data_IF_245952339804
#
_entry.id   IF_245952339804
#
_cell.length_a   1.000
_cell.length_b   1.000
_cell.length_c   1.000
_cell.angle_alpha   90.00
_cell.angle_beta   90.00
_cell.angle_gamma   90.00
#
_symmetry.space_group_name_H-M   'P 1'
#
loop_
_entity.id
_entity.type
_entity.pdbx_description
1 polymer ?
#
# COMPACT_ATOMS: atom_id res chain seq x y z
N UNK A 1 39.62 -8.35 -9.98
CA UNK A 1 39.15 -7.99 -11.48
C UNK A 1 38.42 -6.86 -11.11
N UNK A 2 38.51 -5.55 -11.81
CA UNK A 2 38.40 -4.59 -11.56
C UNK A 2 36.83 -4.14 -12.64
N UNK A 3 35.77 -4.28 -11.88
CA UNK A 3 34.32 -4.24 -12.03
C UNK A 3 34.75 -2.27 -12.55
N UNK A 4 34.16 -2.05 -14.34
CA UNK A 4 33.92 -0.95 -14.48
C UNK A 4 32.41 -0.42 -14.28
N UNK A 5 32.31 -0.05 -13.03
CA UNK A 5 30.86 0.66 -13.51
C UNK A 5 30.47 1.81 -14.55
N UNK A 6 29.42 1.01 -15.57
CA UNK A 6 29.08 1.94 -16.79
C UNK A 6 28.57 3.11 -15.83
N UNK A 7 29.23 4.44 -15.74
CA UNK A 7 28.38 5.77 -15.87
C UNK A 7 27.11 5.23 -16.99
N UNK A 8 26.26 5.34 -16.31
CA UNK A 8 24.88 5.65 -17.99
C UNK A 8 24.63 7.46 -17.66
N UNK A 9 25.06 7.71 -18.27
CA UNK A 9 24.69 10.24 -18.45
C UNK A 9 23.06 9.54 -18.43
N UNK A 10 22.81 10.01 -17.24
CA UNK A 10 20.93 10.51 -17.84
C UNK A 10 20.61 11.53 -18.00
N UNK A 11 20.09 11.47 -19.92
CA UNK A 11 19.92 12.43 -20.57
C UNK A 11 18.42 12.87 -20.58
N UNK A 12 18.37 13.71 -19.54
CA UNK A 12 17.23 14.45 -19.30
C UNK A 12 16.96 15.02 -20.85
N UNK A 13 15.59 15.16 -20.90
CA UNK A 13 14.99 15.99 -22.42
C UNK A 13 15.81 16.86 -22.20
N UNK A 14 16.43 16.59 -23.36
CA UNK A 14 17.70 18.45 -23.82
C UNK A 14 16.26 18.82 -24.80
N UNK A 15 15.56 19.64 -24.01
CA UNK A 15 15.06 21.09 -24.22
C UNK A 15 16.05 22.27 -24.89
N UNK A 16 16.04 22.49 -25.90
CA UNK A 16 17.73 22.97 -26.35
C UNK A 16 17.38 24.60 -25.45
N UNK A 17 18.30 24.65 -24.46
CA UNK A 17 18.50 25.74 -23.64
C UNK A 17 19.70 26.89 -24.65
N UNK A 18 20.13 26.34 -25.83
CA UNK A 18 20.62 27.48 -26.69
C UNK A 18 20.28 28.48 -26.55
N UNK A 19 20.85 29.47 -26.16
CA UNK A 19 20.65 31.12 -25.55
C UNK A 19 20.03 31.82 -24.43
N UNK A 20 19.80 31.09 -23.83
CA UNK A 20 18.80 30.98 -22.31
C UNK A 20 20.66 31.75 -21.35
N UNK A 21 20.19 32.45 -20.90
CA UNK A 21 21.47 33.46 -19.96
C UNK A 21 20.77 32.66 -18.47
N UNK A 22 21.21 32.26 -17.72
CA UNK A 22 20.87 32.03 -16.42
C UNK A 22 21.02 33.00 -15.07
N UNK A 23 20.90 33.37 -14.00
CA UNK A 23 21.11 33.94 -12.97
C UNK A 23 21.29 33.38 -12.11
N UNK A 24 22.18 33.05 -11.09
CA UNK A 24 22.08 32.17 -9.78
C UNK A 24 21.38 32.48 -8.53
N UNK A 25 20.80 31.58 -7.97
CA UNK A 25 19.69 31.79 -6.76
C UNK A 25 20.60 30.83 -5.97
N UNK A 26 20.20 31.24 -4.63
CA UNK A 26 20.73 30.92 -3.67
C UNK A 26 18.96 30.18 -2.92
N UNK A 27 18.26 30.25 -3.59
CA UNK A 27 17.27 29.49 -3.34
C UNK A 27 16.63 27.82 -3.65
N UNK A 28 16.00 26.95 -3.36
CA UNK A 28 15.72 25.95 -3.97
C UNK A 28 14.35 26.25 -4.60
N UNK A 29 14.41 24.98 -5.88
CA UNK A 29 13.57 24.91 -6.95
C UNK A 29 12.37 24.51 -6.18
N UNK A 30 11.20 25.34 -6.96
CA UNK A 30 9.57 24.74 -6.32
C UNK A 30 9.42 23.75 -7.47
N UNK A 31 10.10 22.38 -6.88
CA UNK A 31 10.09 21.49 -8.22
C UNK A 31 8.51 20.62 -7.10
N UNK A 32 7.87 20.08 -8.23
CA UNK A 32 6.88 18.65 -7.99
C UNK A 32 7.78 17.33 -9.11
N UNK A 33 7.44 16.43 -8.38
CA UNK A 33 7.42 15.78 -7.07
C UNK A 33 8.21 16.56 -6.01
N UNK A 34 8.22 16.68 -4.68
CA UNK A 34 9.28 17.65 -4.11
C UNK A 34 9.99 16.55 -3.52
N UNK A 35 11.05 16.04 -4.39
CA UNK A 35 12.13 15.13 -3.75
C UNK A 35 13.41 15.82 -3.51
N UNK A 36 13.63 16.68 -2.87
CA UNK A 36 14.50 17.37 -2.02
C UNK A 36 14.94 17.10 -0.48
N UNK A 37 15.64 16.75 -0.05
CA UNK A 37 16.30 15.43 1.06
C UNK A 37 15.66 14.41 1.49
N UNK A 38 15.04 13.88 0.01
CA UNK A 38 14.48 12.46 0.04
C UNK A 38 15.73 11.43 0.06
N UNK A 39 15.27 10.20 0.76
CA UNK A 39 16.03 8.82 0.69
C UNK A 39 15.60 8.01 -0.33
N UNK A 40 16.00 7.25 -1.38
CA UNK A 40 16.02 6.50 -2.41
C UNK A 40 16.56 5.49 -2.46
N UNK A 41 16.15 3.86 -2.42
CA UNK A 41 16.94 2.88 -2.60
C UNK A 41 17.98 3.32 -4.04
N UNK A 42 18.76 2.58 -3.92
CA UNK A 42 20.19 2.08 -5.28
C UNK A 42 18.87 1.75 -6.07
N UNK A 43 19.17 2.15 -7.47
CA UNK A 43 18.41 1.50 -8.88
C UNK A 43 17.04 1.85 -8.81
N UNK A 44 16.73 2.74 -8.14
CA UNK A 44 15.17 2.95 -8.59
C UNK A 44 15.08 3.82 -9.89
N UNK A 45 14.44 3.47 -10.58
CA UNK A 45 13.69 3.66 -11.75
C UNK A 45 14.36 5.74 -11.25
N UNK A 46 14.44 6.63 -12.49
CA UNK A 46 15.00 7.93 -12.80
C UNK A 46 14.29 8.80 -12.26
N UNK A 47 15.00 9.87 -11.46
CA UNK A 47 13.49 10.64 -10.55
C UNK A 47 13.20 11.87 -11.91
N UNK A 48 12.13 12.42 -12.25
CA UNK A 48 11.22 13.14 -13.17
C UNK A 48 10.55 14.22 -11.92
N UNK A 49 10.94 15.54 -12.49
CA UNK A 49 10.68 16.24 -11.90
C UNK A 49 10.51 17.54 -12.94
N UNK A 50 9.28 18.75 -12.52
CA UNK A 50 8.88 19.78 -13.50
C UNK A 50 8.74 20.52 -12.15
N UNK A 51 8.68 21.97 -13.10
CA UNK A 51 8.45 23.06 -11.66
C UNK A 51 6.53 23.51 -11.34
N UNK A 52 6.86 23.77 -10.11
CA UNK A 52 5.38 23.89 -9.90
C UNK A 52 4.73 24.95 -9.86
N UNK A 53 5.18 25.99 -10.80
CA UNK A 53 5.14 26.65 -10.86
C UNK A 53 4.43 27.24 -12.35
N UNK A 54 5.18 26.14 -13.23
CA UNK A 54 4.62 25.74 -14.66
C UNK A 54 5.66 26.48 -15.70
N UNK A 55 6.81 26.60 -14.68
CA UNK A 55 8.23 26.96 -15.71
C UNK A 55 8.89 25.70 -16.89
N UNK A 56 9.66 25.95 -18.01
CA UNK A 56 10.28 24.82 -18.59
C UNK A 56 11.76 24.91 -17.67
N UNK A 57 11.78 23.42 -17.16
CA UNK A 57 13.11 23.14 -16.78
C UNK A 57 13.94 22.45 -17.37
N UNK A 58 15.65 22.11 -16.73
CA UNK A 58 16.03 21.37 -16.98
C UNK A 58 16.99 20.96 -15.82
N UNK A 59 17.53 19.60 -15.42
CA UNK A 59 18.04 19.09 -14.12
C UNK A 59 19.32 18.67 -14.60
N UNK A 60 20.37 18.77 -13.86
CA UNK A 60 22.05 17.75 -13.81
C UNK A 60 21.74 16.96 -12.64
N UNK A 61 22.60 15.70 -12.29
CA UNK A 61 23.04 15.44 -11.15
C UNK A 61 24.39 15.22 -11.05
N UNK A 62 24.85 15.32 -9.95
CA UNK A 62 26.24 14.56 -9.33
C UNK A 62 26.18 14.02 -7.99
N UNK A 63 26.77 12.78 -8.12
CA UNK A 63 26.77 11.79 -7.12
C UNK A 63 28.37 12.31 -6.38
N UNK A 64 28.45 12.38 -5.27
CA UNK A 64 29.24 12.48 -4.20
C UNK A 64 28.86 11.67 -3.12
N UNK A 65 29.92 10.78 -3.06
CA UNK A 65 29.03 9.25 -2.00
C UNK A 65 28.03 8.50 -2.01
N UNK A 66 26.56 8.83 -1.55
CA UNK A 66 25.72 8.32 -1.57
C UNK A 66 24.52 9.73 -1.37
N UNK A 67 25.33 10.03 -1.53
CA UNK A 67 24.29 11.47 -1.94
C UNK A 67 24.40 11.70 -3.31
N UNK A 68 23.21 11.88 -3.85
CA UNK A 68 23.25 12.77 -5.73
C UNK A 68 22.34 14.37 -5.16
N UNK A 69 23.76 15.76 -5.86
CA UNK A 69 22.91 16.46 -5.84
C UNK A 69 22.23 16.96 -7.11
N UNK A 70 21.74 17.33 -7.10
CA UNK A 70 20.18 17.96 -8.39
C UNK A 70 20.78 19.61 -8.50
N UNK A 71 20.84 20.15 -9.71
CA UNK A 71 20.60 21.50 -10.02
C UNK A 71 19.72 21.59 -10.37
N UNK A 72 18.72 22.29 -10.54
CA UNK A 72 17.74 22.80 -11.65
C UNK A 72 17.76 24.43 -12.21
N UNK A 73 17.64 24.29 -13.53
CA UNK A 73 17.61 25.89 -13.84
C UNK A 73 16.08 25.52 -14.59
N UNK A 74 15.72 26.99 -14.28
CA UNK A 74 14.24 27.18 -14.75
C UNK A 74 14.10 28.34 -15.50
N UNK A 75 13.51 28.77 -16.76
CA UNK A 75 12.75 29.79 -17.28
C UNK A 75 11.67 29.53 -17.71
N UNK A 76 10.85 30.88 -18.26
CA UNK A 76 9.76 30.86 -18.72
C UNK A 76 9.94 30.52 -20.24
N UNK A 77 8.56 30.37 -21.08
CA UNK A 77 8.85 29.37 -22.54
C UNK A 77 8.81 30.74 -23.43
N UNK A 78 9.78 30.89 -24.28
CA UNK A 78 10.13 31.86 -25.40
C UNK A 78 11.07 32.63 -24.37
N UNK A 79 11.34 32.85 -23.19
CA UNK A 79 12.87 33.65 -22.47
C UNK A 79 14.11 33.54 -22.88
N UNK A 80 14.64 34.09 -22.88
CA UNK A 80 16.18 34.44 -22.88
C UNK A 80 16.84 34.49 -21.50
N UNK A 81 16.06 34.81 -21.16
CA UNK A 81 16.54 34.51 -18.44
C UNK A 81 15.99 33.67 -18.40
N UNK A 82 16.84 32.95 -17.47
CA UNK A 82 16.59 31.78 -16.38
C UNK A 82 17.25 32.10 -15.05
N UNK A 83 16.67 31.01 -14.01
CA UNK A 83 17.39 31.02 -12.86
C UNK A 83 18.15 29.79 -12.37
N UNK A 84 18.80 29.62 -12.24
CA UNK A 84 19.31 28.20 -11.97
C UNK A 84 19.45 28.53 -10.50
N UNK A 85 18.79 27.19 -9.72
CA UNK A 85 18.65 27.06 -8.40
C UNK A 85 19.70 26.86 -7.31
N UNK A 86 19.73 26.50 -6.08
CA UNK A 86 20.63 25.87 -5.33
C UNK A 86 21.10 24.28 -5.37
N UNK A 87 22.03 23.32 -5.34
CA UNK A 87 22.00 22.13 -5.65
C UNK A 87 21.26 21.96 -4.16
N UNK A 88 20.25 20.64 -4.11
CA UNK A 88 19.59 19.84 -3.47
C UNK A 88 19.58 18.50 -3.42
N UNK A 89 20.13 18.02 -2.23
CA UNK A 89 20.93 16.61 -1.91
C UNK A 89 18.95 15.52 -2.03
N UNK A 90 19.35 14.61 -2.78
CA UNK A 90 19.20 13.32 -2.67
C UNK A 90 20.01 12.31 -2.42
N UNK A 91 19.29 11.56 -0.67
CA UNK A 91 20.00 10.44 -0.19
C UNK A 91 20.09 9.41 -1.06
N UNK A 92 20.84 8.55 -0.92
CA UNK A 92 21.02 7.33 -1.55
C UNK A 92 21.18 6.02 -0.38
N UNK A 93 20.07 4.79 0.15
CA UNK A 93 20.67 4.13 0.87
C UNK A 93 20.72 2.96 -0.01
N UNK A 94 21.71 1.95 0.65
CA UNK A 94 22.11 0.39 0.05
C UNK A 94 21.23 -0.24 0.95
N UNK A 95 20.30 -0.39 1.96
CA UNK A 95 19.59 -1.27 2.05
C UNK A 95 18.43 -1.44 1.31
N UNK A 96 18.45 -3.12 0.95
CA UNK A 96 17.68 -3.47 -0.16
C UNK A 96 16.21 -3.24 -0.13
N UNK A 97 15.76 -3.40 -1.34
CA UNK A 97 14.32 -3.27 -1.50
C UNK A 97 13.96 -4.46 -2.58
N UNK A 98 12.47 -4.74 -1.87
CA UNK A 98 12.29 -5.53 -3.09
C UNK A 98 11.92 -5.06 -4.97
N UNK A 99 12.58 -5.31 -5.59
CA UNK A 99 12.16 -5.13 -6.85
C UNK A 99 10.72 -4.30 -7.07
N UNK A 100 9.82 -4.90 -7.17
CA UNK A 100 8.75 -5.01 -7.53
C UNK A 100 7.25 -4.35 -6.20
N UNK A 101 6.72 -3.90 -7.06
CA UNK A 101 5.45 -3.61 -6.14
C UNK A 101 4.14 -4.29 -6.79
N UNK A 102 2.93 -4.61 -6.51
CA UNK A 102 1.53 -5.31 -6.99
C UNK A 102 0.89 -4.27 -5.78
N UNK A 103 -0.36 -3.38 -6.57
CA UNK A 103 -1.37 -2.66 -6.19
C UNK A 103 -2.62 -3.24 -7.37
N UNK A 104 -3.52 -2.79 -6.95
CA UNK A 104 -5.28 -2.48 -7.62
C UNK A 104 -5.36 -0.95 -7.80
N UNK A 105 -5.96 -1.06 -8.97
CA UNK A 105 -5.70 0.37 -9.58
C UNK A 105 -7.11 0.09 -9.90
N UNK A 106 -7.57 1.35 -9.41
CA UNK A 106 -9.61 1.37 -8.99
C UNK A 106 -9.47 2.76 -9.03
N UNK A 107 -10.98 3.31 -9.98
CA UNK A 107 -11.71 4.57 -10.17
C UNK A 107 -12.29 5.00 -8.75
N UNK A 108 -12.21 6.39 -8.32
CA UNK A 108 -13.30 6.73 -7.35
C UNK A 108 -14.40 6.16 -7.26
N UNK A 109 -14.67 6.00 -5.53
CA UNK A 109 -15.85 4.76 -4.64
C UNK A 109 -16.97 5.23 -4.90
N UNK A 110 -17.90 6.60 -5.96
CA UNK A 110 -18.81 6.93 -6.55
C UNK A 110 -18.99 6.25 -8.17
N UNK A 111 -18.22 6.19 -8.52
CA UNK A 111 -17.87 5.05 -9.57
C UNK A 111 -17.90 3.67 -10.08
N UNK A 112 -18.75 3.49 -10.97
CA UNK A 112 -19.03 2.37 -11.11
C UNK A 112 -17.83 1.13 -11.88
N UNK A 113 -17.23 -0.12 -10.79
CA UNK A 113 -15.89 -0.50 -11.15
C UNK A 113 -15.84 -0.92 -12.88
N UNK A 114 -15.77 0.04 -13.82
CA UNK A 114 -16.12 -0.12 -14.91
C UNK A 114 -14.51 -0.65 -15.76
N UNK A 115 -13.60 -0.28 -15.31
CA UNK A 115 -12.01 -1.32 -15.38
C UNK A 115 -11.39 -1.32 -13.95
N UNK A 116 -10.95 -1.74 -13.89
CA UNK A 116 -9.95 -2.40 -12.51
C UNK A 116 -9.26 -3.56 -12.38
N UNK A 117 -7.88 -3.72 -11.71
CA UNK A 117 -7.27 -5.00 -12.07
C UNK A 117 -5.95 -4.70 -11.29
N UNK A 118 -5.62 -5.42 -10.82
CA UNK A 118 -3.87 -5.51 -9.78
C UNK A 118 -3.09 -5.47 -11.40
N UNK A 119 -2.16 -4.94 -10.65
CA UNK A 119 -0.82 -4.36 -11.73
C UNK A 119 0.68 -4.86 -10.60
N UNK A 120 1.39 -5.09 -11.60
CA UNK A 120 2.50 -4.82 -11.04
C UNK A 120 3.54 -3.85 -11.84
N UNK A 121 4.57 -2.92 -10.93
CA UNK A 121 5.51 -2.25 -10.88
C UNK A 121 7.09 -2.60 -10.60
N UNK A 122 7.82 -2.28 -11.96
CA UNK A 122 9.08 -2.78 -11.49
C UNK A 122 9.40 -1.71 -11.09
N UNK A 123 10.54 -1.40 -10.02
CA UNK A 123 10.81 -0.40 -8.94
C UNK A 123 12.06 0.45 -10.29
N UNK A 124 12.99 -0.10 -10.83
CA UNK A 124 13.88 -0.08 -11.61
C UNK A 124 13.77 0.54 -12.79
N UNK A 125 12.35 0.47 -13.44
CA UNK A 125 12.05 1.50 -14.59
C UNK A 125 10.61 1.95 -14.17
N UNK A 126 10.05 2.54 -15.41
CA UNK A 126 8.24 2.84 -15.45
C UNK A 126 7.63 1.67 -16.05
N UNK A 127 7.81 0.52 -16.01
CA UNK A 127 7.16 -0.90 -16.64
C UNK A 127 6.09 -1.05 -15.45
N UNK A 128 4.66 -1.01 -15.96
CA UNK A 128 3.78 -1.67 -15.75
C UNK A 128 3.32 -2.77 -16.31
N UNK A 129 2.52 -4.18 -15.86
CA UNK A 129 2.40 -4.99 -16.24
C UNK A 129 0.62 -5.33 -15.56
N UNK A 130 -0.62 -5.30 -16.04
CA UNK A 130 -1.16 -6.38 -15.82
C UNK A 130 -1.06 -7.94 -14.73
N UNK A 131 -1.59 -7.88 -13.43
CA UNK A 131 -1.72 -8.95 -13.21
C UNK A 131 -2.58 -9.90 -13.69
N UNK A 132 -3.69 -9.49 -13.11
CA UNK A 132 -5.69 -9.68 -13.87
C UNK A 132 -6.20 -8.43 -13.44
N UNK A 133 -7.03 -8.60 -14.57
CA UNK A 133 -8.22 -7.56 -14.89
C UNK A 133 -9.00 -7.81 -14.86
N UNK A 134 -10.40 -7.05 -14.57
CA UNK A 134 -11.53 -7.43 -14.08
C UNK A 134 -12.35 -7.75 -15.75
N UNK A 135 -11.65 -7.34 -16.69
CA UNK A 135 -12.01 -7.63 -17.78
C UNK A 135 -11.96 -9.34 -18.28
N UNK A 136 -11.38 -10.10 -17.42
CA UNK A 136 -11.14 -11.66 -16.86
C UNK A 136 -12.16 -12.12 -16.57
N UNK A 137 -12.83 -11.30 -15.40
CA UNK A 137 -13.89 -11.90 -14.93
C UNK A 137 -15.30 -11.28 -15.32
N UNK A 138 -15.48 -11.06 -16.39
CA UNK A 138 -16.87 -10.12 -16.97
C UNK A 138 -17.19 -9.03 -16.28
N UNK A 139 -16.49 -8.14 -15.71
CA UNK A 139 -16.64 -6.94 -15.22
C UNK A 139 -16.38 -6.81 -13.78
N UNK A 140 -16.49 -8.35 -13.06
CA UNK A 140 -16.61 -8.55 -11.59
C UNK A 140 -15.57 -7.59 -10.97
N UNK A 141 -16.02 -7.39 -9.82
CA UNK A 141 -14.41 -6.71 -8.93
C UNK A 141 -13.91 -7.52 -8.44
N UNK A 142 -12.42 -7.45 -8.90
CA UNK A 142 -11.18 -7.96 -8.22
C UNK A 142 -10.51 -6.98 -7.16
N UNK A 143 -9.98 -7.76 -5.87
CA UNK A 143 -9.53 -7.41 -4.71
C UNK A 143 -9.37 -8.23 -3.91
N UNK A 144 -8.07 -7.75 -2.43
CA UNK A 144 -8.20 -8.88 -1.85
C UNK A 144 -6.63 -9.63 -2.47
N UNK A 145 -5.75 -8.52 -3.14
CA UNK A 145 -4.71 -9.47 -3.27
C UNK A 145 -3.92 -9.63 -2.39
N UNK A 146 -3.11 -10.62 -2.05
CA UNK A 146 -1.50 -10.37 -1.40
C UNK A 146 -0.68 -11.90 -1.76
N UNK A 147 0.27 -11.52 -1.39
CA UNK A 147 1.41 -12.56 -1.81
C UNK A 147 2.24 -13.02 0.00
N UNK A 148 2.53 -14.21 -0.19
CA UNK A 148 2.91 -14.94 1.32
C UNK A 148 4.51 -14.30 0.96
N UNK A 149 4.89 -13.52 1.89
CA UNK A 149 6.77 -13.05 2.22
C UNK A 149 6.68 -12.15 1.15
N UNK A 150 6.03 -11.51 0.26
CA UNK A 150 6.06 -10.93 -1.15
C UNK A 150 6.77 -12.28 -2.12
N UNK A 151 6.78 -13.45 -2.24
CA UNK A 151 6.88 -14.61 -3.22
C UNK A 151 5.79 -14.61 -4.21
N UNK A 152 6.22 -14.26 -5.86
CA UNK A 152 5.43 -14.10 -6.92
C UNK A 152 5.06 -15.44 -7.15
N UNK A 153 5.72 -16.33 -6.86
CA UNK A 153 5.03 -17.23 -7.13
C UNK A 153 4.00 -18.37 -6.93
N UNK A 154 3.47 -17.57 -5.49
CA UNK A 154 2.09 -17.71 -5.22
C UNK A 154 1.43 -16.68 -5.02
N UNK A 155 0.05 -16.49 -4.78
CA UNK A 155 -0.99 -15.07 -4.88
C UNK A 155 -1.97 -15.23 -4.19
N UNK A 156 -2.62 -14.73 -4.07
CA UNK A 156 -4.51 -15.14 -4.12
C UNK A 156 -5.10 -13.66 -4.40
N UNK A 157 -6.52 -13.47 -5.11
CA UNK A 157 -7.07 -12.46 -4.87
C UNK A 157 -8.53 -12.60 -5.02
N UNK A 158 -9.15 -11.85 -4.49
CA UNK A 158 -10.90 -12.34 -4.34
C UNK A 158 -11.58 -11.69 -5.68
N UNK A 159 -12.26 -12.44 -5.81
CA UNK A 159 -13.37 -12.27 -6.88
C UNK A 159 -14.71 -11.74 -6.69
N UNK A 160 -15.45 -10.38 -6.48
CA UNK A 160 -16.64 -10.13 -5.92
C UNK A 160 -17.42 -10.66 -7.10
N UNK A 161 -19.00 -10.56 -6.25
CA UNK A 161 -20.44 -11.10 -7.70
C UNK A 161 -20.61 -12.91 -7.72
N UNK A 162 -21.34 -13.08 -8.40
CA UNK A 162 -22.43 -13.79 -8.95
C UNK A 162 -21.28 -15.03 -9.72
N UNK A 163 -20.87 -16.23 -8.92
CA UNK A 163 -20.16 -16.77 -9.29
C UNK A 163 -18.37 -16.15 -9.27
N UNK A 164 -18.54 -15.54 -8.15
CA UNK A 164 -16.75 -15.02 -7.95
C UNK A 164 -16.47 -16.15 -6.24
N UNK A 165 -15.45 -15.76 -5.92
CA UNK A 165 -14.51 -16.09 -4.66
C UNK A 165 -13.49 -15.80 -5.01
N UNK A 166 -12.52 -16.61 -3.81
CA UNK A 166 -11.00 -16.26 -3.47
C UNK A 166 -10.32 -17.29 -4.11
N UNK A 167 -9.29 -16.67 -5.72
CA UNK A 167 -8.41 -17.11 -6.30
C UNK A 167 -7.47 -17.18 -5.69
N UNK A 168 -6.77 -18.84 -6.15
CA UNK A 168 -5.42 -19.25 -5.22
C UNK A 168 -4.55 -18.96 -6.73
N UNK A 169 -3.41 -19.22 -6.55
CA UNK A 169 -2.12 -18.92 -7.77
C UNK A 169 -1.11 -20.01 -7.09
N UNK A 170 -0.58 -20.59 -7.67
CA UNK A 170 0.73 -21.29 -7.36
C UNK A 170 1.39 -21.94 -8.58
N UNK A 171 2.67 -21.52 -8.67
CA UNK A 171 3.46 -22.03 -9.48
C UNK A 171 2.83 -21.71 -11.18
N UNK A 172 1.77 -20.67 -11.62
CA UNK A 172 1.40 -20.57 -12.62
C UNK A 172 -0.03 -21.32 -12.57
N UNK A 173 -0.59 -22.06 -11.99
CA UNK A 173 -1.60 -22.85 -12.20
C UNK A 173 -2.85 -21.77 -10.68
N UNK A 174 -4.20 -22.06 -11.60
CA UNK A 174 -5.18 -21.43 -10.69
C UNK A 174 -6.30 -22.44 -9.99
N UNK A 175 -6.56 -21.78 -9.03
CA UNK A 175 -8.03 -22.49 -8.08
C UNK A 175 -8.87 -21.99 -7.61
N UNK A 176 -10.24 -21.76 -6.89
CA UNK A 176 -11.13 -21.69 -6.49
C UNK A 176 -10.41 -22.25 -5.01
N UNK A 177 -10.45 -21.11 -3.72
CA UNK A 177 -10.59 -21.63 -2.52
C UNK A 177 -11.85 -22.42 -1.76
N UNK A 178 -11.76 -23.25 -1.26
CA UNK A 178 -13.17 -24.14 -0.83
C UNK A 178 -13.24 -23.14 0.62
N UNK A 179 -13.99 -22.13 0.74
CA UNK A 179 -14.17 -21.45 1.90
C UNK A 179 -15.79 -21.71 2.25
N UNK A 180 -16.69 -22.27 1.85
CA UNK A 180 -17.96 -22.90 2.24
C UNK A 180 -18.35 -23.31 3.19
N UNK A 181 -17.41 -24.27 3.99
CA UNK A 181 -17.69 -25.46 4.56
C UNK A 181 -17.92 -24.95 6.56
N UNK A 182 -17.82 -23.50 6.79
CA UNK A 182 -18.15 -22.96 7.89
C UNK A 182 -19.20 -22.11 7.96
N UNK A 183 -20.47 -22.51 7.99
CA UNK A 183 -21.59 -22.03 8.75
C UNK A 183 -22.12 -20.67 7.68
N UNK A 184 -22.21 -19.09 8.15
CA UNK A 184 -22.75 -18.36 7.07
C UNK A 184 -21.57 -17.78 6.78
N UNK A 185 -20.29 -18.55 6.87
CA UNK A 185 -19.54 -17.31 6.73
C UNK A 185 -18.33 -17.95 5.07
N UNK A 186 -19.20 -17.36 4.21
CA UNK A 186 -18.83 -17.92 2.25
C UNK A 186 -17.61 -17.31 2.06
N UNK A 187 -17.17 -16.03 2.49
CA UNK A 187 -16.09 -15.71 1.90
C UNK A 187 -14.64 -14.66 2.73
N UNK A 188 -13.80 -15.05 2.12
CA UNK A 188 -12.76 -14.46 3.46
C UNK A 188 -12.43 -13.30 2.19
N UNK A 189 -12.03 -12.37 2.96
CA UNK A 189 -11.70 -10.70 2.82
C UNK A 189 -10.04 -10.42 3.56
N UNK A 190 -9.36 -9.77 3.15
CA UNK A 190 -8.09 -9.05 4.03
C UNK A 190 -7.11 -10.36 4.12
N UNK A 191 -7.03 -11.27 3.53
CA UNK A 191 -5.84 -11.75 3.58
C UNK A 191 -4.80 -11.52 3.91
N UNK A 192 -4.23 -12.88 5.34
CA UNK A 192 -3.10 -12.71 5.39
C UNK A 192 -2.53 -14.02 5.72
N UNK A 193 -1.32 -14.10 4.94
CA UNK A 193 -0.95 -15.23 4.85
C UNK A 193 0.30 -16.01 6.11
N UNK A 194 -0.04 -16.73 6.53
CA UNK A 194 1.22 -17.02 7.74
C UNK A 194 2.85 -17.53 7.27
N UNK A 195 4.03 -17.28 7.84
CA UNK A 195 5.06 -17.24 6.97
C UNK A 195 5.38 -18.61 6.62
N UNK A 196 4.59 -20.12 7.08
CA UNK A 196 5.34 -20.98 6.38
C UNK A 196 4.41 -21.45 5.12
N UNK A 197 3.62 -20.55 4.51
CA UNK A 197 2.33 -20.44 3.56
C UNK A 197 1.91 -21.46 3.58
N UNK A 198 1.19 -22.44 4.62
CA UNK A 198 0.70 -22.98 4.56
C UNK A 198 -0.89 -22.45 5.27
N UNK A 199 -0.95 -21.29 6.53
CA UNK A 199 -2.29 -21.16 6.59
C UNK A 199 -2.21 -19.92 6.10
N UNK A 200 -3.89 -19.56 6.29
CA UNK A 200 -4.34 -18.01 5.62
C UNK A 200 -5.22 -17.53 6.60
N UNK A 201 -4.97 -16.61 7.04
CA UNK A 201 -6.07 -15.57 8.19
C UNK A 201 -6.95 -15.04 7.11
N UNK A 202 -8.36 -15.12 7.25
CA UNK A 202 -9.21 -14.29 6.75
C UNK A 202 -10.12 -13.51 7.55
N UNK A 203 -10.43 -12.11 6.93
CA UNK A 203 -11.33 -11.91 7.76
C UNK A 203 -12.99 -12.36 7.08
N UNK A 204 -13.80 -13.13 7.69
CA UNK A 204 -15.07 -13.20 7.03
C UNK A 204 -16.12 -12.02 7.61
N UNK A 205 -17.04 -11.25 6.46
CA UNK A 205 -17.27 -10.09 7.05
C UNK A 205 -18.69 -9.87 6.15
N UNK A 206 -19.54 -8.87 6.89
CA UNK A 206 -20.80 -8.60 6.16
C UNK A 206 -20.31 -6.85 6.36
N UNK A 207 -20.31 -6.50 4.62
CA UNK A 207 -20.02 -4.51 4.81
C UNK A 207 -21.29 -4.09 4.96
N UNK A 208 -20.89 -2.98 5.04
CA UNK A 208 -22.57 -1.82 4.21
C UNK A 208 -21.66 -0.64 3.82
N UNK A 209 -21.89 -0.05 2.20
CA UNK A 209 -21.27 0.74 1.53
C UNK A 209 -22.12 1.69 1.74
N UNK A 210 -21.41 3.45 2.87
CA UNK A 210 -22.44 4.82 1.87
C UNK A 210 -21.99 5.30 1.41
N UNK A 211 -22.53 6.50 0.54
CA UNK A 211 -22.26 7.48 -0.23
C UNK A 211 -22.71 8.97 0.35
N UNK A 212 -22.09 9.62 1.65
CA UNK A 212 -22.30 10.69 2.17
C UNK A 212 -22.46 11.41 0.85
N UNK A 213 -23.80 12.35 0.90
CA UNK A 213 -24.23 13.42 -0.17
C UNK A 213 -23.60 14.85 0.48
N UNK A 214 -23.07 14.50 1.27
CA UNK A 214 -22.61 16.07 1.97
C UNK A 214 -21.19 15.63 3.09
N UNK A 215 -20.46 17.01 3.25
CA UNK A 215 -19.21 16.79 3.72
C UNK A 215 -18.28 15.81 2.57
N UNK A 216 -17.02 15.95 3.89
CA UNK A 216 -15.38 15.78 2.93
C UNK A 216 -15.41 14.45 2.28
N UNK A 217 -15.89 13.56 3.24
CA UNK A 217 -16.02 11.62 3.02
C UNK A 217 -16.42 11.50 2.06
N UNK A 218 -16.17 10.50 0.77
CA UNK A 218 -17.24 10.16 -0.39
C UNK A 218 -17.42 9.19 0.01
N UNK A 219 -17.32 7.75 0.64
CA UNK A 219 -17.33 6.52 0.79
C UNK A 219 -16.95 6.61 2.57
N UNK A 220 -18.30 5.91 3.18
CA UNK A 220 -18.18 5.62 4.56
C UNK A 220 -18.33 3.50 4.23
N UNK A 221 -17.52 2.95 4.81
CA UNK A 221 -17.86 1.23 5.20
C UNK A 221 -17.53 1.28 6.49
N UNK A 222 -18.78 0.07 6.75
CA UNK A 222 -18.85 -0.36 8.57
C UNK A 222 -19.26 -1.75 7.92
N UNK A 223 -18.50 -2.88 9.10
CA UNK A 223 -19.05 -3.77 9.08
C UNK A 223 -20.06 -3.82 9.99
N UNK A 224 -21.13 -4.81 9.68
CA UNK A 224 -22.33 -5.28 10.29
C UNK A 224 -21.47 -6.65 11.46
N UNK A 225 -20.83 -7.51 10.83
CA UNK A 225 -20.02 -8.40 11.68
C UNK A 225 -18.99 -9.00 10.75
N UNK A 226 -18.02 -9.39 11.60
CA UNK A 226 -16.53 -9.50 10.92
C UNK A 226 -15.69 -10.70 11.95
N UNK A 227 -15.42 -11.72 11.49
CA UNK A 227 -14.65 -13.05 12.07
C UNK A 227 -13.45 -13.23 11.43
N UNK A 228 -12.72 -13.73 12.21
CA UNK A 228 -11.50 -13.92 11.68
C UNK A 228 -11.72 -15.90 11.55
N UNK A 229 -11.45 -16.48 10.34
CA UNK A 229 -11.62 -17.46 9.81
C UNK A 229 -9.74 -18.14 9.64
N UNK A 230 -9.50 -19.30 9.79
CA UNK A 230 -8.37 -19.71 9.03
C UNK A 230 -8.39 -20.88 7.90
N UNK A 231 -7.84 -20.58 6.90
CA UNK A 231 -7.85 -21.40 5.92
C UNK A 231 -6.14 -22.58 5.82
N UNK A 232 -6.80 -23.61 5.99
CA UNK A 232 -5.24 -24.21 5.42
C UNK A 232 -5.30 -25.05 4.16
N UNK A 233 -4.12 -24.59 3.79
CA UNK A 233 -4.04 -24.70 2.10
C UNK A 233 -3.74 -26.21 1.61
N UNK A 234 -3.02 -27.28 2.56
CA UNK A 234 -2.26 -28.35 2.53
C UNK A 234 -3.80 -29.09 2.95
N UNK A 235 -5.00 -29.04 3.49
CA UNK A 235 -6.32 -29.76 3.67
C UNK A 235 -7.11 -29.25 3.04
N UNK A 236 -7.03 -28.23 2.30
CA UNK A 236 -8.30 -27.41 1.53
C UNK A 236 -9.53 -27.09 2.77
N UNK A 237 -9.55 -26.81 3.68
CA UNK A 237 -9.92 -26.57 4.82
C UNK A 237 -9.92 -25.09 5.43
N UNK A 238 -11.58 -24.93 6.10
CA UNK A 238 -11.78 -23.65 7.23
C UNK A 238 -11.88 -24.20 8.43
N UNK A 239 -10.97 -23.43 9.16
CA UNK A 239 -11.76 -23.86 10.85
C UNK A 239 -11.93 -22.33 11.45
N UNK A 240 -12.35 -22.51 12.30
CA UNK A 240 -13.09 -21.15 13.35
C UNK A 240 -12.61 -21.94 14.35
N UNK A 241 -12.12 -20.24 15.22
CA UNK A 241 -11.63 -20.70 16.88
C UNK A 241 -12.92 -19.68 17.57
N UNK A 242 -13.54 -20.46 18.54
CA UNK A 242 -14.88 -19.90 19.29
C UNK A 242 -14.11 -18.64 19.81
N UNK A 243 -13.33 -18.13 20.50
CA UNK A 243 -12.65 -16.81 20.89
C UNK A 243 -12.16 -15.92 19.89
N UNK A 244 -12.41 -16.22 18.39
CA UNK A 244 -12.48 -15.23 17.46
C UNK A 244 -14.03 -15.26 16.51
N UNK A 245 -14.91 -15.59 16.50
CA UNK A 245 -16.22 -16.06 16.45
C UNK A 245 -17.44 -15.72 17.07
N UNK A 246 -16.94 -14.08 18.01
CA UNK A 246 -18.44 -14.36 18.88
C UNK A 246 -19.22 -13.31 18.32
N UNK A 247 -20.80 -13.09 18.04
CA UNK A 247 -21.29 -12.13 18.02
C UNK A 247 -21.26 -10.58 18.84
N UNK A 248 -20.45 -10.84 19.51
CA UNK A 248 -20.58 -9.41 20.58
C UNK A 248 -19.30 -8.68 20.01
N UNK A 249 -18.49 -8.94 18.94
CA UNK A 249 -17.52 -8.66 18.39
C UNK A 249 -16.97 -8.76 17.24
N UNK A 250 -16.63 -7.88 16.74
CA UNK A 250 -16.16 -7.59 15.27
C UNK A 250 -14.97 -7.72 14.99
N UNK A 251 -14.41 -8.87 14.53
CA UNK A 251 -12.79 -9.22 14.39
C UNK A 251 -12.10 -8.76 12.69
N UNK A 252 -11.03 -8.11 12.20
CA UNK A 252 -10.72 -7.75 11.31
C UNK A 252 -9.51 -7.41 10.96
N UNK A 253 -9.20 -7.46 9.48
CA UNK A 253 -7.44 -6.90 9.36
C UNK A 253 -6.10 -8.03 10.18
N UNK A 254 -6.59 -9.50 9.62
CA UNK A 254 -5.67 -10.23 10.03
C UNK A 254 -3.79 -9.72 9.64
N UNK A 255 -2.76 -9.35 10.67
CA UNK A 255 -1.60 -9.52 10.67
C UNK A 255 -1.06 -10.90 10.98
N UNK A 256 0.37 -11.34 10.54
CA UNK A 256 1.04 -12.46 11.38
C UNK A 256 1.86 -11.98 11.76
N UNK A 257 2.89 -12.23 12.91
CA UNK A 257 4.03 -11.97 13.48
C UNK A 257 5.38 -12.82 12.27
N UNK A 258 6.34 -11.49 12.42
CA UNK A 258 7.13 -12.16 11.37
C UNK A 258 7.90 -13.97 11.46
N UNK A 259 7.43 -14.62 12.65
CA UNK A 259 7.94 -16.13 12.79
C UNK A 259 7.11 -16.80 12.76
N UNK A 260 5.52 -16.02 12.78
CA UNK A 260 4.71 -17.00 12.53
C UNK A 260 3.77 -17.15 13.73
N UNK A 261 4.32 -17.05 15.11
CA UNK A 261 3.71 -17.43 16.56
C UNK A 261 2.75 -16.77 16.68
N UNK A 262 2.11 -16.06 16.42
CA UNK A 262 1.13 -15.09 16.72
C UNK A 262 0.17 -14.19 15.51
N UNK A 263 -0.84 -14.15 15.72
CA UNK A 263 -1.76 -13.50 14.98
C UNK A 263 -1.98 -11.87 15.67
N UNK A 264 -1.82 -10.93 14.73
CA UNK A 264 -2.75 -9.77 15.29
C UNK A 264 -4.03 -9.40 14.60
N UNK A 265 -4.69 -8.28 14.85
CA UNK A 265 -6.09 -8.25 14.19
C UNK A 265 -6.82 -7.09 14.95
N UNK A 266 -7.32 -6.11 13.93
CA UNK A 266 -8.30 -5.03 14.90
C UNK A 266 -9.53 -5.81 15.11
N UNK A 267 -9.92 -5.13 16.46
CA UNK A 267 -11.03 -5.91 17.51
C UNK A 267 -12.05 -4.53 17.62
N UNK A 268 -12.96 -4.80 17.63
CA UNK A 268 -14.54 -3.80 18.23
C UNK A 268 -15.46 -4.77 18.83
N UNK A 269 -16.39 -3.78 19.35
CA UNK A 269 -17.16 -4.29 20.39
C UNK A 269 -18.63 -4.13 19.41
N UNK A 270 -19.15 -5.31 18.79
CA UNK A 270 -20.86 -5.25 18.18
C UNK A 270 -21.44 -3.86 18.46
N UNK A 271 -21.83 -3.23 18.02
CA UNK A 271 -22.95 -2.33 17.88
C UNK A 271 -25.01 -2.55 17.56
N UNK A 272 -25.49 -2.44 17.84
CA UNK A 272 -26.68 -2.83 17.26
C UNK A 272 -27.07 -1.50 16.50
N UNK A 273 -27.08 -0.75 15.88
CA UNK A 273 -27.19 0.25 14.80
C UNK A 273 -25.83 0.36 14.55
N UNK A 274 -24.98 -0.01 13.57
CA UNK A 274 -23.83 -0.04 12.79
C UNK A 274 -24.09 1.26 12.05
N UNK A 275 -25.01 1.90 11.34
CA UNK A 275 -25.28 2.74 10.96
C UNK A 275 -25.53 4.28 11.55
N UNK A 276 -26.05 4.21 12.43
CA UNK A 276 -26.19 5.39 13.28
C UNK A 276 -25.05 5.15 13.99
N UNK A 277 -24.63 4.38 14.95
CA UNK A 277 -23.19 4.36 15.83
C UNK A 277 -22.45 4.50 15.41
N UNK A 278 -22.03 4.00 13.90
CA UNK A 278 -20.58 3.90 13.24
C UNK A 278 -19.40 4.83 13.62
N UNK A 279 -19.72 6.26 14.53
CA UNK A 279 -18.78 7.68 14.61
C UNK A 279 -18.43 6.92 16.21
N UNK A 280 -19.26 6.29 16.90
CA UNK A 280 -19.04 5.52 18.21
C UNK A 280 -17.68 3.99 17.94
N UNK A 281 -17.58 3.56 16.71
CA UNK A 281 -17.05 2.36 16.52
C UNK A 281 -16.04 2.92 16.74
N UNK A 282 -14.99 2.35 17.90
CA UNK A 282 -13.30 2.33 18.32
C UNK A 282 -12.74 0.76 18.06
N UNK A 283 -11.69 0.44 16.61
CA UNK A 283 -11.13 -0.88 17.10
C UNK A 283 -9.70 -0.54 17.66
N UNK A 284 -9.93 -1.32 18.40
CA UNK A 284 -8.20 -1.91 19.06
C UNK A 284 -7.63 -2.68 18.56
N UNK A 285 -6.73 -2.71 18.36
CA UNK A 285 -5.15 -3.93 18.29
C UNK A 285 -4.88 -5.12 18.78
N UNK A 286 -5.44 -6.12 18.77
CA UNK A 286 -5.46 -7.65 19.61
C UNK A 286 -4.35 -8.56 19.32
N UNK A 287 -4.20 -9.61 19.43
CA UNK A 287 -3.20 -10.59 19.12
C UNK A 287 -3.63 -11.64 19.66
N UNK A 288 -3.15 -12.51 19.40
CA UNK A 288 -3.74 -14.61 19.77
C UNK A 288 -2.54 -15.47 19.40
N UNK A 289 -1.84 -15.96 20.36
CA UNK A 289 -1.04 -16.93 20.36
C UNK A 289 -1.67 -17.88 18.70
N UNK A 290 -0.38 -18.71 17.95
CA UNK A 290 -0.67 -19.85 17.23
C UNK A 290 0.41 -20.69 17.26
N UNK A 291 0.37 -21.78 17.43
CA UNK A 291 1.13 -23.07 17.63
C UNK A 291 0.32 -24.40 17.01
N UNK A 292 1.39 -25.17 16.59
CA UNK A 292 0.68 -26.27 15.95
C UNK A 292 -0.38 -26.45 15.16
N UNK A 293 -0.58 -24.93 14.13
CA UNK A 293 -1.99 -25.23 12.87
C UNK A 293 -2.84 -24.71 13.75
N UNK A 294 -3.11 -24.00 14.88
CA UNK A 294 -3.98 -23.76 15.51
C UNK A 294 -3.77 -22.52 16.39
N UNK A 295 -4.73 -21.37 16.67
CA UNK A 295 -4.76 -20.47 17.90
C UNK A 295 -5.18 -20.95 19.51
N UNK A 296 -4.53 -20.78 19.84
CA UNK A 296 -4.29 -20.83 21.83
C UNK A 296 -4.55 -19.52 22.63
N UNK A 297 -5.41 -20.53 23.20
CA UNK A 297 -6.12 -19.12 24.46
C UNK A 297 -6.89 -18.40 24.05
N UNK A 298 -6.82 -16.94 24.73
CA UNK A 298 -7.80 -16.13 24.48
C UNK A 298 -6.65 -14.57 23.63
N UNK A 299 -7.90 -13.75 23.09
CA UNK A 299 -6.98 -12.72 22.48
C UNK A 299 -7.10 -11.73 23.38
N UNK A 300 -5.91 -11.05 23.72
CA UNK A 300 -5.62 -9.57 24.51
C UNK A 300 -5.08 -8.57 23.65
N UNK A 301 -5.39 -7.53 24.39
CA UNK A 301 -5.18 -5.95 23.82
C UNK A 301 -3.44 -6.09 24.05
N UNK A 302 -3.57 -5.45 22.63
CA UNK A 302 -1.72 -5.16 22.76
C UNK A 302 -1.45 -3.46 22.82
N UNK A 303 -2.67 -3.13 22.22
CA UNK A 303 -3.25 -1.45 22.10
C UNK A 303 -4.34 -0.88 22.06
N UNK A 304 -4.82 -0.43 22.64
CA UNK A 304 -6.47 0.52 22.22
C UNK A 304 -5.96 2.29 22.51
N UNK A 305 -7.05 3.18 22.12
CA UNK A 305 -7.24 4.29 22.54
C UNK A 305 -8.94 4.53 22.70
N UNK A 306 -9.48 5.76 23.42
CA UNK A 306 -10.66 5.86 23.53
C UNK A 306 -11.50 6.62 22.10
N UNK A 307 -10.31 7.27 21.52
CA UNK A 307 -10.32 8.63 20.94
C UNK A 307 -9.87 8.15 19.30
N UNK A 308 -8.88 7.29 19.74
CA UNK A 308 -8.53 6.35 18.08
C UNK A 308 -8.96 5.06 17.02
N UNK A 309 -9.30 4.66 16.21
CA UNK A 309 -9.87 3.45 15.73
C UNK A 309 -8.36 3.02 15.07
N UNK A 310 -8.27 1.73 15.17
CA UNK A 310 -7.20 0.89 14.57
C UNK A 310 -7.74 0.48 13.79
N UNK A 311 -6.64 0.18 12.41
CA UNK A 311 -6.93 -0.49 10.85
C UNK A 311 -5.70 -1.08 10.45
N UNK A 312 -5.54 -2.16 9.57
CA UNK A 312 -4.83 -2.59 8.77
C UNK A 312 -3.12 -2.75 8.99
N UNK A 313 -3.15 -3.39 10.59
CA UNK A 313 -1.51 -3.45 11.04
C UNK A 313 -0.84 -4.26 10.37
N UNK A 314 0.29 -3.89 10.46
CA UNK A 314 1.50 -4.84 9.39
C UNK A 314 2.76 -4.52 10.42
N UNK A 315 3.27 -5.82 10.29
CA UNK A 315 4.29 -6.17 11.42
C UNK A 315 5.91 -5.85 10.45
N UNK A 316 6.68 -5.49 11.32
CA UNK A 316 7.98 -5.87 10.93
C UNK A 316 9.05 -5.47 12.19
N UNK A 317 9.74 -7.13 12.30
CA UNK A 317 10.41 -6.72 12.95
C UNK A 317 9.75 -7.04 14.59
N UNK A 318 9.95 -5.76 15.51
CA UNK A 318 9.43 -5.24 17.10
C UNK A 318 8.37 -4.21 16.65
N UNK A 319 8.71 -4.41 15.30
CA UNK A 319 7.74 -2.62 15.16
C UNK A 319 6.44 -3.18 14.01
N UNK A 320 5.18 -2.43 14.61
CA UNK A 320 3.81 -2.55 14.02
C UNK A 320 3.06 -1.44 13.60
N UNK A 321 2.99 -0.99 12.54
CA UNK A 321 2.81 0.21 11.56
C UNK A 321 1.34 0.12 11.62
N UNK A 322 0.47 0.27 11.89
CA UNK A 322 -1.24 0.56 12.09
C UNK A 322 -1.67 2.06 11.13
N UNK A 323 -3.27 2.04 10.36
CA UNK A 323 -3.73 3.53 10.56
C UNK A 323 -4.60 3.72 11.27
N UNK A 324 -4.45 4.75 11.96
CA UNK A 324 -5.01 5.44 13.07
C UNK A 324 -6.01 6.62 12.22
N UNK A 325 -7.70 6.18 12.78
CA UNK A 325 -8.44 7.64 12.16
C UNK A 325 -9.50 7.41 13.63
N UNK A 326 -10.31 8.28 13.34
CA UNK A 326 -11.34 8.61 14.82
C UNK A 326 -12.23 7.51 14.96
N UNK A 327 -12.61 6.98 13.82
CA UNK A 327 -13.77 5.75 14.26
C UNK A 327 -13.53 4.97 12.83
N UNK A 328 -14.28 3.84 13.53
CA UNK A 328 -14.37 2.75 11.98
C UNK A 328 -13.02 1.83 11.84
N UNK A 329 -13.16 0.90 10.86
CA UNK A 329 -12.76 0.30 10.02
C UNK A 329 -11.47 0.52 8.71
N UNK A 330 -12.05 1.49 7.95
CA UNK A 330 -12.11 1.42 6.58
C UNK A 330 -11.71 2.99 6.35
N UNK A 331 -10.76 3.77 6.99
CA UNK A 331 -10.16 4.84 7.03
C UNK A 331 -9.73 5.60 6.21
N UNK A 332 -9.87 5.00 4.85
CA UNK A 332 -8.97 5.73 3.20
C UNK A 332 -9.68 6.38 2.95
N UNK A 333 -10.96 7.18 3.16
CA UNK A 333 -11.91 8.40 2.83
C UNK A 333 -11.70 9.36 4.43
N UNK A 334 -11.40 9.07 5.36
CA UNK A 334 -11.14 9.79 6.65
C UNK A 334 -9.87 10.92 6.16
N UNK A 335 -9.89 11.92 5.94
CA UNK A 335 -8.88 13.12 5.71
C UNK A 335 -8.11 13.22 6.98
N UNK A 336 -8.10 12.65 8.10
CA UNK A 336 -7.50 12.33 9.76
C UNK A 336 -6.41 11.12 9.66
N UNK A 337 -7.11 10.01 8.55
CA UNK A 337 -6.56 9.19 8.64
C UNK A 337 -4.76 9.10 8.32
N UNK A 338 -4.02 8.66 9.65
CA UNK A 338 -2.76 8.84 9.77
C UNK A 338 -1.85 7.75 10.04
N UNK A 339 -1.01 7.47 9.91
CA UNK A 339 0.07 6.01 9.69
C UNK A 339 0.97 6.03 11.72
N UNK A 340 0.97 5.29 12.41
CA UNK A 340 0.89 5.00 13.59
C UNK A 340 1.97 4.07 13.57
N UNK A 341 3.18 4.62 14.27
CA UNK A 341 4.31 3.37 14.62
C UNK A 341 4.16 2.88 16.24
N UNK A 342 4.06 1.76 16.70
CA UNK A 342 4.17 0.57 17.79
C UNK A 342 4.81 0.61 17.60
N UNK A 343 5.86 0.05 18.77
CA UNK A 343 7.17 -0.80 19.61
C UNK A 343 6.41 -2.07 19.99
N UNK A 344 6.45 -2.92 19.51
CA UNK A 344 5.34 -4.47 20.48
C UNK A 344 6.59 -4.71 21.62
N UNK A 345 7.72 -3.92 21.85
CA UNK A 345 8.43 -4.76 23.01
C UNK A 345 7.89 -3.97 24.12
N UNK A 346 8.01 -2.35 23.70
CA UNK A 346 7.86 -1.22 25.21
C UNK A 346 6.11 -1.07 25.34
N UNK A 347 5.43 -1.39 24.13
CA UNK A 347 3.55 -0.95 24.07
C UNK A 347 3.56 0.17 23.99
N UNK A 348 4.60 1.30 23.39
CA UNK A 348 4.29 2.60 22.98
C UNK A 348 4.12 2.83 21.64
N UNK A 349 3.19 4.02 21.42
CA UNK A 349 2.87 4.03 19.97
C UNK A 349 3.14 5.44 19.78
N UNK A 350 3.62 5.83 18.49
CA UNK A 350 3.13 7.01 18.31
C UNK A 350 3.01 7.62 16.88
N UNK A 351 2.83 9.05 16.63
CA UNK A 351 2.09 9.28 15.00
C UNK A 351 3.30 8.80 14.04
N UNK A 352 3.08 8.10 13.02
CA UNK A 352 4.65 8.40 12.17
C UNK A 352 4.74 9.94 11.66
N UNK A 353 4.69 10.25 11.94
CA UNK A 353 4.80 12.23 11.95
C UNK A 353 5.89 12.68 10.15
N UNK A 354 6.55 11.86 9.79
CA UNK A 354 7.58 11.96 8.93
C UNK A 354 6.80 11.29 7.10
N UNK A 355 5.58 10.51 8.36
CA UNK A 355 4.93 9.97 6.88
C UNK A 355 3.85 10.65 6.58
N UNK A 356 3.34 11.20 7.72
CA UNK A 356 1.41 11.71 7.44
C UNK A 356 1.48 13.63 6.84
N UNK A 357 0.31 13.66 6.50
CA UNK A 357 0.22 14.55 5.93
C UNK A 357 -1.31 15.66 6.18
N UNK A 358 -1.75 16.60 5.46
CA UNK A 358 -2.93 16.74 5.74
C UNK A 358 -3.90 16.29 5.18
N UNK A 359 -3.74 15.13 4.69
CA UNK A 359 -4.84 14.29 3.55
C UNK A 359 -4.77 12.53 4.19
N UNK A 360 -5.63 11.53 3.74
CA UNK A 360 -5.57 10.60 4.50
C UNK A 360 -4.19 9.53 4.08
N UNK A 361 -3.36 8.92 4.82
CA UNK A 361 -2.78 7.99 4.27
C UNK A 361 -3.39 6.04 5.07
N UNK A 362 -2.35 5.70 4.08
CA UNK A 362 -3.41 4.11 4.08
C UNK A 362 -2.72 2.76 3.70
N UNK A 363 -3.39 1.64 3.30
CA UNK A 363 -2.60 0.64 2.91
C UNK A 363 -0.74 0.52 2.74
N UNK A 364 -0.51 0.93 3.47
CA UNK A 364 0.77 0.29 3.93
C UNK A 364 1.65 -0.78 4.23
N UNK A 365 2.90 -0.95 3.35
CA UNK A 365 3.25 -2.49 3.14
C UNK A 365 4.66 -2.32 3.44
N UNK A 366 5.35 -3.53 4.20
CA UNK A 366 7.08 -3.39 4.67
C UNK A 366 7.35 -4.02 3.64
N UNK A 367 8.90 -3.79 2.83
CA UNK A 367 9.47 -4.52 2.13
C UNK A 367 10.00 -6.26 3.05
N UNK A 368 10.54 -6.83 2.37
CA UNK A 368 11.30 -8.41 2.67
C UNK A 368 11.96 -8.06 3.37
N UNK A 369 12.43 -6.90 3.78
CA UNK A 369 14.10 -6.69 4.47
C UNK A 369 13.47 -5.59 5.76
N UNK A 370 12.16 -5.05 5.74
CA UNK A 370 11.70 -4.31 6.51
C UNK A 370 12.83 -2.85 6.88
N UNK A 371 13.11 -2.65 6.09
CA UNK A 371 13.84 -1.44 5.44
C UNK A 371 13.51 -0.28 4.84
N UNK A 372 12.44 -1.01 4.14
CA UNK A 372 11.49 0.11 3.10
C UNK A 372 9.99 0.46 3.40
N UNK A 373 9.24 1.20 3.63
CA UNK A 373 8.02 1.24 3.30
C UNK A 373 7.01 1.69 2.12
N UNK A 374 5.86 1.57 1.63
CA UNK A 374 5.02 1.65 1.01
C UNK A 374 4.01 1.78 1.21
N UNK A 375 3.40 2.92 1.08
CA UNK A 375 1.95 3.52 1.30
C UNK A 375 1.11 4.31 0.71
N UNK A 376 -0.48 4.07 0.52
CA UNK A 376 -1.23 4.63 -0.49
C UNK A 376 -1.65 6.42 0.29
N UNK A 377 -1.39 7.68 -0.39
CA UNK A 377 -1.49 8.60 0.32
C UNK A 377 -2.51 9.61 -0.52
N UNK A 378 -3.16 10.43 0.02
CA UNK A 378 -4.24 11.51 -0.64
C UNK A 378 -3.50 12.86 -1.09
N UNK A 379 -2.54 13.14 -0.48
CA UNK A 379 -1.87 14.33 0.05
C UNK A 379 -1.68 15.01 -1.45
N UNK A 380 -1.63 14.85 -2.59
CA UNK A 380 -1.47 15.81 -3.78
C UNK A 380 -2.68 15.95 -4.32
N UNK A 381 -4.12 16.07 -3.88
CA UNK A 381 -5.06 16.10 -4.11
C UNK A 381 -6.35 16.03 -3.83
N UNK A 382 -6.47 15.36 -2.40
CA UNK A 382 -7.35 14.76 -1.81
C UNK A 382 -8.18 13.87 -1.92
N UNK A 383 -8.27 13.49 -3.35
CA UNK A 383 -9.08 12.57 -4.26
C UNK A 383 -8.78 11.18 -4.47
N UNK A 384 -7.32 11.07 -5.09
CA UNK A 384 -6.79 9.95 -5.54
C UNK A 384 -5.19 9.51 -4.39
N UNK A 385 -5.78 8.03 -4.84
CA UNK A 385 -4.41 7.62 -3.67
C UNK A 385 -3.17 7.46 -4.61
N UNK A 386 -1.96 8.13 -3.90
CA UNK A 386 -0.95 7.42 -4.95
C UNK A 386 -0.06 6.96 -4.57
N UNK A 387 1.36 6.26 -4.76
CA UNK A 387 2.02 5.51 -3.67
C UNK A 387 3.04 6.32 -3.23
N UNK A 388 3.68 6.19 -1.82
CA UNK A 388 4.73 6.63 -1.52
C UNK A 388 5.57 5.83 -1.20
N UNK A 389 7.12 5.78 -0.90
CA UNK A 389 8.35 5.09 -0.36
C UNK A 389 8.92 6.21 0.36
N UNK A 390 9.00 5.29 1.76
CA UNK A 390 10.11 5.71 2.86
C UNK A 390 10.95 4.84 3.05
N UNK A 391 12.63 5.05 3.81
CA UNK A 391 12.90 4.67 4.09
C UNK A 391 12.80 4.25 5.61
N UNK A 392 13.68 3.33 6.15
CA UNK A 392 13.50 3.25 8.00
C UNK A 392 14.22 2.74 8.41
N UNK A 393 14.85 3.71 9.11
CA UNK A 393 15.96 3.29 9.97
C UNK A 393 16.47 2.15 11.11
N UNK A 394 15.01 1.45 10.84
CA UNK A 394 15.14 0.39 12.08
C UNK A 394 15.46 0.24 13.71
N UNK A 395 15.54 2.08 13.19
CA UNK A 395 15.07 2.37 15.16
C UNK A 395 13.89 3.49 15.32
N UNK A 396 12.81 2.86 14.54
CA UNK A 396 11.62 4.13 15.04
C UNK A 396 11.77 5.07 13.87
N UNK A 397 12.63 5.48 13.32
CA UNK A 397 12.76 6.56 12.34
C UNK A 397 12.12 6.28 10.77
N UNK A 398 11.55 7.46 9.87
CA UNK A 398 11.09 7.09 8.30
C UNK A 398 11.92 8.24 8.16
N UNK A 399 12.24 8.44 6.88
CA UNK A 399 12.76 9.56 6.13
C UNK A 399 11.80 10.29 5.38
N UNK A 400 11.84 11.27 5.25
CA UNK A 400 10.67 12.24 4.33
C UNK A 400 10.41 11.15 2.90
N UNK A 401 9.07 11.09 2.88
CA UNK A 401 7.98 10.38 1.84
C UNK A 401 8.72 10.85 0.53
N UNK A 402 8.38 9.95 -0.66
CA UNK A 402 8.84 10.16 -2.06
C UNK A 402 7.80 9.63 -2.64
N UNK A 403 7.29 10.36 -3.76
CA UNK A 403 6.43 9.71 -4.82
C UNK A 403 7.13 8.52 -5.34
N UNK A 404 6.31 7.66 -5.69
CA UNK A 404 6.94 6.72 -6.87
C UNK A 404 6.94 7.14 -8.12
N UNK A 405 8.40 7.55 -8.38
CA UNK A 405 8.88 7.60 -9.22
C UNK A 405 7.83 7.52 -10.99
N UNK A 406 8.06 8.35 -11.96
CA UNK A 406 6.93 8.36 -13.29
C UNK A 406 7.62 8.53 -14.14
N UNK A 407 7.64 8.37 -15.83
CA UNK A 407 8.02 8.61 -16.58
C UNK A 407 8.07 10.18 -16.87
N UNK A 408 6.81 10.81 -16.52
CA UNK A 408 6.24 12.26 -16.62
C UNK A 408 5.25 12.70 -15.23
N UNK A 409 5.24 13.92 -14.89
CA UNK A 409 4.31 14.30 -13.80
C UNK A 409 2.84 14.15 -14.29
N UNK A 410 3.15 14.39 -15.89
CA UNK A 410 1.07 14.31 -16.28
C UNK A 410 0.37 12.78 -15.95
N UNK A 411 1.41 11.60 -16.19
CA UNK A 411 1.00 10.42 -15.48
C UNK A 411 0.42 10.48 -14.25
N UNK A 412 0.96 11.33 -13.76
CA UNK A 412 -0.27 11.26 -12.33
C UNK A 412 -1.56 12.05 -12.47
N UNK A 413 -1.19 13.07 -12.92
CA UNK A 413 -2.18 14.40 -12.85
C UNK A 413 -3.31 13.94 -14.26
N UNK A 414 -2.81 12.97 -14.80
CA UNK A 414 -4.33 12.40 -15.90
C UNK A 414 -4.58 10.77 -15.97
N UNK A 415 -3.82 10.18 -15.16
CA UNK A 415 -4.76 8.91 -14.38
C UNK A 415 -5.34 8.78 -13.22
N UNK A 416 -6.80 8.86 -13.42
CA UNK A 416 -8.10 9.18 -12.49
C UNK A 416 -8.18 7.62 -12.31
N UNK A 417 -7.32 7.16 -11.53
CA UNK A 417 -7.29 5.91 -10.42
C UNK A 417 -7.06 5.95 -9.05
N UNK A 418 -7.03 5.42 -8.27
CA UNK A 418 -6.70 5.07 -7.27
C UNK A 418 -5.56 4.00 -7.34
N UNK A 419 -4.43 3.89 -6.11
CA UNK A 419 -3.53 3.04 -6.16
C UNK A 419 -3.93 2.74 -4.68
N UNK A 420 -4.56 1.23 -4.73
CA UNK A 420 -4.74 0.54 -3.17
C UNK A 420 -4.18 -0.70 -2.67
N UNK A 421 -3.96 -0.70 -2.01
CA UNK A 421 -3.04 -1.95 -1.17
C UNK A 421 -1.81 -2.57 -1.94
N UNK A 422 -1.09 -1.35 -1.88
CA UNK A 422 0.62 -1.75 -2.60
C UNK A 422 1.16 -2.99 -1.35
N UNK A 423 1.62 -3.80 -2.24
CA UNK A 423 2.46 -4.86 -1.79
C UNK A 423 3.95 -5.07 -2.21
N UNK A 424 4.85 -4.87 -1.70
CA UNK A 424 6.40 -5.25 -1.95
C UNK A 424 6.36 -6.89 -2.58
N UNK A 425 6.81 -7.04 -3.76
CA UNK A 425 7.48 -8.31 -4.06
C UNK A 425 8.65 -8.72 -4.80
N UNK A 426 9.29 -9.41 -4.94
CA UNK A 426 10.53 -10.10 -4.60
C UNK A 426 11.19 -10.50 -6.05
N UNK A 427 10.10 -10.53 -6.75
CA UNK A 427 10.19 -10.40 -8.48
C UNK A 427 9.00 -10.95 -9.37
N UNK A 428 9.09 -10.62 -10.52
CA UNK A 428 7.96 -10.58 -11.36
C UNK A 428 6.73 -11.16 -10.91
N UNK A 429 5.77 -10.97 -10.93
CA UNK A 429 4.22 -11.47 -10.68
C UNK A 429 3.81 -12.18 -11.98
N UNK A 430 3.01 -12.97 -12.06
CA UNK A 430 2.72 -13.83 -13.45
C UNK A 430 1.61 -12.73 -13.87
N UNK A 431 1.31 -13.32 -15.06
CA UNK A 431 -0.27 -12.44 -15.66
C UNK A 431 -1.45 -13.60 -15.62
N UNK A 432 -2.47 -13.18 -15.12
CA UNK A 432 -3.40 -14.71 -15.20
C UNK A 432 -4.52 -14.27 -16.29
N UNK A 433 -4.67 -13.11 -16.79
CA UNK A 433 -6.34 -12.71 -17.54
C UNK A 433 -6.65 -14.19 -18.08
N UNK A 434 -5.91 -15.04 -19.08
CA UNK A 434 -5.95 -16.07 -19.92
C UNK A 434 -6.58 -17.54 -18.96
N UNK A 435 -5.71 -17.47 -18.20
CA UNK A 435 -5.88 -18.65 -17.39
C UNK A 435 -7.45 -18.29 -15.97
N UNK A 436 -7.74 -17.32 -15.77
CA UNK A 436 -8.79 -16.58 -15.32
C UNK A 436 -9.66 -16.51 -16.12
N UNK A 437 -9.82 -16.25 -17.26
CA UNK A 437 -10.89 -17.08 -18.38
C UNK A 437 -11.43 -17.89 -18.20
N UNK A 438 -10.58 -18.94 -18.45
CA UNK A 438 -10.64 -20.03 -18.51
C UNK A 438 -11.26 -20.95 -17.00
N UNK A 439 -10.55 -20.28 -16.21
CA UNK A 439 -11.30 -20.92 -14.52
C UNK A 439 -12.96 -20.57 -14.37
N UNK A 440 -13.53 -18.91 -14.69
CA UNK A 440 -14.73 -18.71 -14.69
C UNK A 440 -15.35 -19.08 -16.21
N UNK A 441 -15.03 -20.10 -17.18
CA UNK A 441 -15.85 -20.51 -18.07
C UNK A 441 -15.81 -19.71 -18.98
N UNK A 442 -14.80 -18.43 -19.24
CA UNK A 442 -14.95 -17.27 -20.53
C UNK A 442 -14.09 -17.18 -21.50
#
# INVERSE_FOLDING_TARGET
MNARFLIVPFLAAAVSCAGVHFSESDGLPPIRPDYIGVTIPEGIAPLQMEMADGRECSYTSERIGDTLYFTVSAWQKGSREGIRYAPFPVYVSHDPIDPYLAYRLIEPGYESWREMGLYSRELASYKEKAIVTNSAVGGACVNCHNFPGGDPSRMMFHVRGAGGGTVFAKDGMLRLLNLTTVGPHRQGVYPAWHPSGRYIAFASNSIQQSFPISGTQQVEVYDHWSDIILYDVGTDSVTVYPPLFEASRNETFPTWSPDGSSLFFCCADSVADVAADRVRVRYRLQRIDFRDGSFVGDPHTVWESDSISVSHPRVSGKWLLFTASRYGTFPIWHREADLWLLDLETGEARPAAELNSEESESFHNWSSGGRWLVFSSRRLDGRYTRLFLAHFDGEGHFSKPFLLPQKAMSHNDLRLKSYNVPEFVRSAPGQYDAQVRKLYGR
#
